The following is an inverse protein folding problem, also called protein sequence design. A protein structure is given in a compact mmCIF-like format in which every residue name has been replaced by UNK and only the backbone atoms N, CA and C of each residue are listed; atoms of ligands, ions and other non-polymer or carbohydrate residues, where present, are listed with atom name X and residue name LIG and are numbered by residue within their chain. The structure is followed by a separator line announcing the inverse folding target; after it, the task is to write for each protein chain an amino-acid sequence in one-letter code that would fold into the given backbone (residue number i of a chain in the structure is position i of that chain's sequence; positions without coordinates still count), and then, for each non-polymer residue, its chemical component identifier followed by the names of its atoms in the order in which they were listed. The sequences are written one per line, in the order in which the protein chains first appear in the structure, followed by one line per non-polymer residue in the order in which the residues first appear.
data_IF_263107506889
#
_entry.id   IF_263107506889
#
_cell.length_a   1.000
_cell.length_b   1.000
_cell.length_c   1.000
_cell.angle_alpha   90.00
_cell.angle_beta   90.00
_cell.angle_gamma   90.00
#
_symmetry.space_group_name_H-M   'P 1'
#
loop_
_entity.id
_entity.type
_entity.pdbx_description
1 polymer ?
#
# COMPACT_ATOMS: atom_id res chain seq x y z
N UNK A 1 29.31 10.17 2.20
CA UNK A 1 28.21 9.24 2.67
C UNK A 1 27.51 8.78 1.23
N UNK A 2 28.17 7.35 1.25
CA UNK A 2 27.45 6.68 -0.46
C UNK A 2 26.29 7.22 -0.97
N UNK A 3 25.80 7.64 -1.74
CA UNK A 3 24.21 7.42 -2.47
C UNK A 3 24.32 6.16 -3.09
N UNK A 4 25.35 5.33 -3.47
CA UNK A 4 24.90 3.53 -4.11
C UNK A 4 24.55 2.90 -2.92
N UNK A 5 25.26 3.09 -1.56
CA UNK A 5 24.97 2.05 -0.53
C UNK A 5 23.48 2.58 -0.08
N UNK A 6 23.03 3.27 -0.08
CA UNK A 6 21.83 3.72 0.23
C UNK A 6 20.68 3.26 -0.47
N UNK A 7 20.54 3.80 -1.80
CA UNK A 7 19.78 2.36 -3.36
C UNK A 7 19.75 1.37 -3.59
N UNK A 8 20.93 0.52 -3.01
CA UNK A 8 20.73 -1.06 -2.50
C UNK A 8 19.82 -1.14 -1.08
N UNK A 9 20.30 -0.27 -0.46
CA UNK A 9 19.38 -0.56 1.07
C UNK A 9 17.83 -0.48 1.18
N UNK A 10 17.83 0.58 0.35
CA UNK A 10 16.09 0.59 -0.23
C UNK A 10 15.22 -0.24 -0.77
N UNK A 11 15.81 -1.01 -1.85
CA UNK A 11 15.71 -2.05 -2.67
C UNK A 11 14.82 -3.22 -1.66
N UNK A 12 15.89 -3.86 -0.63
CA UNK A 12 15.97 -4.56 0.12
C UNK A 12 15.13 -4.10 0.98
N UNK A 13 14.61 -3.43 1.56
CA UNK A 13 13.73 -2.63 2.56
C UNK A 13 11.89 -2.80 1.45
N UNK A 14 12.27 -2.94 0.67
CA UNK A 14 11.17 -2.39 -0.39
C UNK A 14 10.80 -3.94 -0.91
N UNK A 15 11.43 -4.83 -1.13
CA UNK A 15 11.50 -6.47 -0.88
C UNK A 15 11.38 -7.48 0.22
N UNK A 16 11.48 -6.78 1.20
CA UNK A 16 10.98 -7.18 2.43
C UNK A 16 9.16 -7.06 2.87
N UNK A 17 8.88 -5.11 2.41
CA UNK A 17 7.65 -4.84 2.96
C UNK A 17 6.72 -5.30 1.90
N UNK A 18 7.27 -6.03 0.97
CA UNK A 18 6.24 -6.98 -0.23
C UNK A 18 6.07 -7.80 -0.25
N UNK A 19 7.12 -8.65 0.53
CA UNK A 19 6.71 -9.96 1.27
C UNK A 19 6.12 -10.34 2.46
N UNK A 20 5.89 -9.23 3.29
CA UNK A 20 5.05 -8.86 4.31
C UNK A 20 3.52 -8.33 3.59
N UNK A 21 3.62 -7.39 2.91
CA UNK A 21 2.07 -7.76 2.63
C UNK A 21 1.59 -8.77 1.90
N UNK A 22 2.62 -9.94 0.96
CA UNK A 22 1.55 -10.80 0.08
C UNK A 22 1.65 -11.84 1.52
N UNK A 23 2.21 -12.06 2.51
CA UNK A 23 1.62 -13.22 3.78
C UNK A 23 0.92 -12.32 4.59
N UNK A 24 0.30 -11.28 4.70
CA UNK A 24 -0.97 -10.33 4.93
C UNK A 24 -0.47 -10.16 6.99
N UNK A 25 1.14 -10.15 6.37
CA UNK A 25 1.81 -9.62 8.26
C UNK A 25 1.44 -8.05 8.18
N UNK A 26 1.41 -7.75 9.61
CA UNK A 26 1.26 -5.80 9.58
C UNK A 26 0.42 -5.58 8.94
N UNK A 27 -0.04 -5.84 8.18
CA UNK A 27 -1.54 -5.58 6.95
C UNK A 27 -2.49 -4.68 7.90
N UNK A 28 -2.39 -3.11 8.01
CA UNK A 28 -3.55 -2.62 8.46
C UNK A 28 -4.58 -1.91 7.78
N UNK A 29 -4.42 -2.08 6.88
CA UNK A 29 -6.12 -2.07 5.91
C UNK A 29 -6.00 -2.40 4.92
N UNK A 30 -7.15 -2.97 4.05
CA UNK A 30 -7.76 -3.32 2.76
C UNK A 30 -8.53 -2.84 2.15
N UNK A 31 -7.89 -2.72 0.78
CA UNK A 31 -8.63 -2.17 -0.36
C UNK A 31 -8.94 -2.55 -1.04
N UNK A 32 -10.76 -2.70 -1.52
CA UNK A 32 -11.51 -3.16 -2.24
C UNK A 32 -12.00 -2.27 -3.10
N UNK A 33 -12.22 -3.03 -4.53
CA UNK A 33 -12.70 -2.23 -5.68
C UNK A 33 -14.27 -2.97 -6.01
N UNK A 34 -15.10 -2.01 -6.71
CA UNK A 34 -16.39 -2.12 -6.80
C UNK A 34 -16.58 -3.44 -7.54
N UNK A 35 -15.48 -4.50 -8.14
CA UNK A 35 -15.73 -5.36 -9.10
C UNK A 35 -15.42 -6.19 -8.35
N UNK A 36 -15.66 -6.08 -6.74
CA UNK A 36 -15.28 -7.13 -5.72
C UNK A 36 -13.83 -8.19 -5.26
N UNK A 37 -13.28 -7.40 -6.58
CA UNK A 37 -11.39 -7.30 -6.00
C UNK A 37 -10.83 -6.94 -4.55
N UNK A 38 -9.61 -7.31 -3.95
CA UNK A 38 -9.68 -6.83 -2.63
C UNK A 38 -7.48 -7.34 -2.32
N UNK A 39 -7.33 -6.32 -1.78
CA UNK A 39 -5.76 -6.18 -2.02
C UNK A 39 -5.59 -5.81 -0.48
N UNK A 40 -4.81 -6.70 0.43
CA UNK A 40 -3.90 -6.11 1.69
C UNK A 40 -2.91 -5.08 1.76
N UNK A 41 -2.93 -4.55 2.44
CA UNK A 41 -1.66 -3.40 2.11
C UNK A 41 -1.43 -2.66 4.21
N UNK A 42 -0.23 -2.43 3.99
CA UNK A 42 -0.20 -1.00 5.14
C UNK A 42 0.19 0.34 4.48
N UNK A 43 -0.93 1.04 5.66
CA UNK A 43 -1.28 2.40 5.67
C UNK A 43 0.05 3.25 5.40
N UNK A 44 0.99 3.03 6.32
CA UNK A 44 2.35 3.62 6.16
C UNK A 44 3.07 4.00 4.98
N UNK A 45 3.18 2.26 4.23
CA UNK A 45 4.00 2.79 2.96
C UNK A 45 2.76 3.36 1.89
N UNK A 46 1.87 2.80 1.59
CA UNK A 46 0.65 3.42 0.84
C UNK A 46 0.58 5.14 0.77
N UNK A 47 0.65 5.39 1.99
CA UNK A 47 0.61 7.41 2.35
C UNK A 47 1.68 7.42 2.16
N UNK A 48 2.76 7.13 2.18
CA UNK A 48 4.08 7.71 1.94
C UNK A 48 4.45 7.62 0.43
N UNK A 49 3.68 6.78 -0.41
CA UNK A 49 4.00 7.44 -1.30
C UNK A 49 2.70 7.42 -2.38
N UNK A 50 1.72 7.66 -1.63
CA UNK A 50 0.33 8.84 -2.31
C UNK A 50 0.14 9.55 -1.75
N UNK A 51 -0.03 10.94 -2.09
CA UNK A 51 -1.14 11.79 -1.05
C UNK A 51 -2.51 11.59 -0.95
N UNK A 52 -3.40 10.64 -1.94
CA UNK A 52 -4.20 10.16 -2.21
C UNK A 52 -4.71 9.31 -0.92
N UNK A 53 -3.86 8.36 -0.65
CA UNK A 53 -3.47 7.33 0.62
C UNK A 53 -3.53 8.01 1.97
N UNK A 54 -2.65 9.05 1.97
CA UNK A 54 -2.56 10.22 3.19
C UNK A 54 -4.12 10.34 3.53
N UNK A 55 -4.32 11.20 2.44
CA UNK A 55 -5.92 11.93 2.68
C UNK A 55 -6.92 11.14 2.84
N UNK A 56 -7.22 9.58 1.98
CA UNK A 56 -7.84 9.04 2.71
C UNK A 56 -7.78 8.36 3.50
N UNK A 57 -6.51 7.95 4.69
CA UNK A 57 -6.67 7.71 5.69
C UNK A 57 -6.14 8.78 6.96
N UNK A 58 -5.96 10.00 6.65
CA UNK A 58 -5.85 10.79 7.94
C UNK A 58 -7.55 11.31 8.31
N UNK A 59 -8.40 11.20 6.70
CA UNK A 59 -9.59 11.49 7.22
C UNK A 59 -10.54 10.58 8.03
N UNK A 60 -10.08 9.20 8.17
CA UNK A 60 -10.84 8.16 8.78
C UNK A 60 -10.66 8.59 10.19
N UNK A 61 -11.58 9.55 11.02
CA UNK A 61 -11.69 9.93 12.09
C UNK A 61 -12.95 9.27 12.77
N UNK A 62 -13.76 8.58 12.19
CA UNK A 62 -15.16 8.32 12.35
C UNK A 62 -15.22 6.65 12.82
N UNK A 63 -14.85 6.08 12.21
CA UNK A 63 -14.75 4.70 12.34
C UNK A 63 -13.55 3.63 11.81
N UNK A 64 -13.62 2.82 12.86
CA UNK A 64 -11.65 2.39 12.91
C UNK A 64 -11.56 0.70 12.08
N UNK A 65 -12.10 1.48 10.96
CA UNK A 65 -12.42 0.40 9.25
C UNK A 65 -11.07 0.33 9.02
N UNK A 66 -11.09 -1.01 8.80
CA UNK A 66 -9.27 -1.12 8.28
C UNK A 66 -9.40 -1.48 6.71
N UNK A 67 -10.99 -1.35 6.24
CA UNK A 67 -11.39 -1.42 4.65
C UNK A 67 -11.94 -0.11 4.17
N UNK A 68 -11.19 0.05 3.05
CA UNK A 68 -11.64 1.41 2.03
C UNK A 68 -11.69 0.91 0.78
N UNK A 69 -13.10 1.26 0.24
CA UNK A 69 -13.35 1.02 -1.17
C UNK A 69 -13.18 2.63 -2.13
N UNK A 70 -12.34 1.77 -3.06
CA UNK A 70 -11.18 2.46 -4.07
C UNK A 70 -12.63 2.17 -5.30
N UNK A 71 -12.94 3.51 -5.57
CA UNK A 71 -14.41 4.00 -6.84
C UNK A 71 -13.94 3.81 -7.73
N UNK A 72 -14.54 3.45 -8.81
CA UNK A 72 -13.80 3.52 -10.15
C UNK A 72 -12.82 2.88 -10.64
N UNK A 73 -12.11 2.34 -9.92
CA UNK A 73 -10.54 1.53 -10.20
C UNK A 73 -11.24 0.13 -10.04
N UNK A 74 -10.58 -0.64 -11.26
CA UNK A 74 -10.86 -2.25 -11.42
C UNK A 74 -9.54 -2.76 -10.44
N UNK A 75 -9.90 -4.14 -10.11
CA UNK A 75 -9.08 -4.68 -9.51
C UNK A 75 -7.93 -5.15 -9.87
N UNK A 76 -7.41 -5.36 -10.79
CA UNK A 76 -6.18 -5.61 -11.93
C UNK A 76 -5.60 -3.61 -11.68
N UNK A 77 -6.19 -3.22 -11.94
CA UNK A 77 -5.76 -1.82 -11.57
C UNK A 77 -5.19 -1.51 -10.64
N UNK A 78 -5.78 -1.52 -9.63
CA UNK A 78 -5.24 -1.68 -7.79
C UNK A 78 -4.11 -2.61 -7.77
N UNK A 79 -4.21 -3.48 -8.06
CA UNK A 79 -3.30 -4.87 -7.92
C UNK A 79 -1.68 -3.91 -8.63
N UNK A 80 -1.65 -3.93 -9.89
CA UNK A 80 -0.72 -3.00 -10.23
C UNK A 80 0.12 -2.13 -9.87
N UNK A 81 -0.73 -0.97 -9.31
CA UNK A 81 -0.66 -0.13 -8.18
C UNK A 81 -0.24 0.20 -7.31
N UNK A 82 -0.60 -1.26 -6.28
CA UNK A 82 -0.24 -1.33 -4.92
C UNK A 82 1.19 -2.45 -5.18
N UNK A 83 1.31 -2.88 -6.09
CA UNK A 83 2.43 -3.45 -6.25
C UNK A 83 3.63 -2.76 -6.65
N UNK A 84 3.24 -1.84 -7.38
CA UNK A 84 4.66 -0.52 -8.16
C UNK A 84 4.56 0.32 -7.02
N UNK A 85 3.61 0.51 -5.56
CA UNK A 85 4.32 1.52 -4.28
C UNK A 85 5.47 0.28 -4.10
N UNK A 86 4.93 -0.70 -3.97
CA UNK A 86 5.94 -2.25 -3.26
C UNK A 86 7.30 -2.06 -3.82
N UNK A 87 7.51 -2.12 -4.89
CA UNK A 87 8.89 -2.06 -5.92
C UNK A 87 9.87 -1.34 -5.45
N UNK A 88 9.35 -0.02 -5.00
CA UNK A 88 10.50 1.02 -4.39
C UNK A 88 10.66 2.05 -4.90
#
# INVERSE_FOLDING_TARGET
MDQQNTSIRNAEIFQVLQSFRKAEVFCDIKLETDDGGSIFGHKVVLASASPYFHGVFTNFKENNQDIVVIKNLDSTALQLLVEFIYSG
#
